data_IF_715643141316
#
_entry.id   IF_715643141316
#
_cell.length_a   1.000
_cell.length_b   1.000
_cell.length_c   1.000
_cell.angle_alpha   90.00
_cell.angle_beta   90.00
_cell.angle_gamma   90.00
#
_symmetry.space_group_name_H-M   'P 1'
#
loop_
_entity.id
_entity.type
_entity.pdbx_description
1 polymer ?
#
# COMPACT_ATOMS: atom_id res chain seq x y z
N UNK A 1 -0.24 14.65 -15.10
CA UNK A 1 -0.20 15.30 -14.06
C UNK A 1 1.22 16.13 -14.00
N UNK A 2 1.52 17.11 -13.23
CA UNK A 2 2.32 18.43 -13.05
C UNK A 2 3.18 17.26 -12.58
N UNK A 3 2.78 16.53 -11.42
CA UNK A 3 3.46 16.00 -10.29
C UNK A 3 4.76 14.97 -11.46
N UNK A 4 4.51 14.19 -12.22
CA UNK A 4 4.66 13.25 -12.89
C UNK A 4 5.71 13.94 -13.61
N UNK A 5 5.53 14.99 -14.43
CA UNK A 5 6.43 15.78 -14.96
C UNK A 5 7.67 16.58 -14.28
N UNK A 6 7.83 17.06 -12.93
CA UNK A 6 8.41 17.88 -11.98
C UNK A 6 9.34 16.62 -11.65
N UNK A 7 8.93 15.17 -11.37
CA UNK A 7 10.13 14.11 -10.94
C UNK A 7 10.55 13.56 -12.06
N UNK A 8 10.35 13.76 -13.25
CA UNK A 8 11.34 13.48 -14.76
C UNK A 8 12.02 14.57 -15.15
N UNK A 9 11.76 15.56 -15.00
CA UNK A 9 13.07 17.24 -15.28
C UNK A 9 13.49 17.28 -14.28
N UNK A 10 14.18 16.94 -13.27
CA UNK A 10 14.51 17.10 -12.09
C UNK A 10 15.68 17.83 -12.21
N UNK A 11 16.44 18.67 -13.14
CA UNK A 11 17.38 19.32 -13.64
C UNK A 11 17.44 20.66 -14.30
N UNK A 12 16.37 20.58 -15.03
CA UNK A 12 16.06 22.07 -15.73
C UNK A 12 15.52 23.48 -15.31
N UNK A 13 15.96 24.55 -15.84
CA UNK A 13 15.26 25.46 -15.47
C UNK A 13 13.54 25.39 -15.53
N UNK A 14 12.87 24.34 -16.46
CA UNK A 14 11.47 23.97 -16.49
C UNK A 14 11.14 23.55 -15.37
N UNK A 15 11.96 22.82 -14.18
CA UNK A 15 11.82 21.90 -13.08
C UNK A 15 11.21 23.18 -12.29
N UNK A 16 11.38 24.31 -11.89
CA UNK A 16 11.21 25.28 -10.81
C UNK A 16 9.96 26.38 -11.48
N UNK A 17 9.38 26.24 -12.46
CA UNK A 17 8.35 26.76 -13.04
C UNK A 17 7.28 25.57 -12.63
N UNK A 18 7.32 24.50 -12.88
CA UNK A 18 6.36 23.08 -12.44
C UNK A 18 6.08 23.39 -11.51
N UNK A 19 7.03 23.05 -10.02
CA UNK A 19 7.19 23.14 -8.93
C UNK A 19 6.24 24.77 -8.44
N UNK A 20 6.74 25.53 -8.66
CA UNK A 20 6.03 26.87 -8.35
C UNK A 20 4.60 26.95 -8.61
N UNK A 21 4.34 26.33 -10.18
CA UNK A 21 2.78 26.20 -10.45
C UNK A 21 2.06 25.36 -9.68
N UNK A 22 2.95 23.88 -9.18
CA UNK A 22 2.42 22.88 -8.35
C UNK A 22 1.88 23.39 -7.20
N UNK A 23 2.74 24.05 -6.19
CA UNK A 23 2.48 24.90 -4.96
C UNK A 23 1.12 25.60 -5.10
N UNK A 24 0.79 26.46 -6.36
CA UNK A 24 0.24 27.59 -6.27
C UNK A 24 -1.25 26.70 -6.51
N UNK A 25 -1.36 26.16 -6.97
CA UNK A 25 -2.61 25.04 -6.90
C UNK A 25 -2.72 24.18 -6.09
N UNK A 26 -1.78 23.73 -5.04
CA UNK A 26 -2.26 22.97 -4.06
C UNK A 26 -2.85 24.30 -2.86
N UNK A 27 -2.12 25.28 -2.99
CA UNK A 27 -2.71 26.79 -1.94
C UNK A 27 -4.11 26.98 -2.32
N UNK A 28 -4.48 26.96 -3.47
CA UNK A 28 -5.74 27.56 -4.55
C UNK A 28 -6.68 26.34 -3.72
N UNK A 29 -5.74 25.24 -3.91
CA UNK A 29 -7.09 23.84 -3.73
C UNK A 29 -7.18 23.97 -1.99
N UNK A 30 -6.21 24.20 -0.95
CA UNK A 30 -6.37 24.14 0.28
C UNK A 30 -7.37 25.17 0.77
N UNK A 31 -7.21 26.62 -0.08
CA UNK A 31 -7.87 27.53 0.38
C UNK A 31 -9.37 27.36 0.27
N UNK A 32 -9.54 26.55 -0.50
CA UNK A 32 -11.09 26.42 -1.00
C UNK A 32 -11.57 25.43 -0.16
N UNK A 33 -10.84 24.20 -0.29
CA UNK A 33 -11.54 23.25 1.06
C UNK A 33 -11.07 24.03 2.59
N UNK A 34 -10.96 24.73 3.16
CA UNK A 34 -11.08 25.56 4.01
C UNK A 34 -12.19 26.26 4.31
N UNK A 35 -12.72 26.78 3.25
CA UNK A 35 -13.83 28.14 3.02
C UNK A 35 -15.33 26.49 3.44
N UNK A 36 -14.92 25.96 2.63
CA UNK A 36 -16.17 24.61 2.47
C UNK A 36 -15.95 24.04 3.49
N UNK A 37 -15.30 23.44 4.36
CA UNK A 37 -14.98 23.36 5.63
C UNK A 37 -15.62 24.02 6.76
N UNK A 38 -15.50 25.46 6.68
CA UNK A 38 -16.23 26.31 7.26
C UNK A 38 -17.60 26.63 6.95
N UNK A 39 -17.86 26.43 6.27
CA UNK A 39 -19.53 26.20 5.93
C UNK A 39 -20.31 24.72 6.19
N UNK A 40 -20.83 25.16 7.50
CA UNK A 40 -21.77 23.87 8.25
C UNK A 40 -21.99 23.19 7.29
N UNK A 41 -23.07 23.31 5.84
CA UNK A 41 -23.86 23.02 4.84
C UNK A 41 -23.16 22.05 4.08
N UNK A 42 -22.02 22.33 4.28
CA UNK A 42 -20.71 21.60 3.31
C UNK A 42 -19.80 20.87 3.66
N UNK A 43 -18.93 20.90 4.89
CA UNK A 43 -17.91 20.49 5.66
C UNK A 43 -18.24 18.94 5.54
N UNK A 44 -18.94 18.08 5.63
CA UNK A 44 -18.73 16.89 5.05
C UNK A 44 -19.52 16.33 3.58
N UNK A 45 -19.35 17.22 2.47
CA UNK A 45 -19.64 17.57 1.40
C UNK A 45 -18.98 16.08 0.38
N UNK A 46 -19.36 15.38 -0.79
CA UNK A 46 -18.32 14.97 -1.46
C UNK A 46 -17.35 15.50 -2.03
N UNK A 47 -17.63 16.76 -2.81
CA UNK A 47 -16.40 17.41 -2.97
C UNK A 47 -15.06 18.15 -2.37
N UNK A 48 -15.85 18.14 -0.53
CA UNK A 48 -14.62 18.40 0.53
C UNK A 48 -13.91 16.87 0.57
N UNK A 49 -14.76 15.76 0.84
CA UNK A 49 -14.09 14.32 1.14
C UNK A 49 -12.77 13.90 -0.29
N UNK A 50 -13.76 14.00 -1.01
CA UNK A 50 -12.91 13.78 -2.50
C UNK A 50 -11.87 14.99 -2.64
N UNK A 51 -11.51 15.99 -2.22
CA UNK A 51 -10.99 17.55 -1.96
C UNK A 51 -9.46 16.77 -0.66
N UNK A 52 -10.09 16.56 0.09
CA UNK A 52 -9.17 15.49 0.99
C UNK A 52 -8.67 14.73 0.80
N UNK A 53 -9.10 13.51 0.03
CA UNK A 53 -8.85 12.50 0.08
C UNK A 53 -7.51 12.78 -0.80
N UNK A 54 -7.78 13.42 -1.94
CA UNK A 54 -7.09 14.17 -2.91
C UNK A 54 -5.59 14.56 -2.88
N UNK A 55 -5.66 15.32 -1.98
CA UNK A 55 -4.59 16.69 -1.22
C UNK A 55 -3.54 15.49 -0.48
N UNK A 56 -4.16 14.19 0.09
CA UNK A 56 -3.49 13.41 1.35
C UNK A 56 -2.96 12.46 0.19
N UNK A 57 -3.52 11.56 -1.09
CA UNK A 57 -3.00 10.64 -1.58
C UNK A 57 -1.50 11.78 -2.75
N UNK A 58 -2.11 12.72 -2.58
CA UNK A 58 -0.81 13.95 -3.11
C UNK A 58 0.59 14.13 -2.49
N UNK A 59 0.25 14.18 -1.40
CA UNK A 59 1.33 14.51 -0.21
C UNK A 59 2.16 12.97 0.10
N UNK A 60 1.18 11.87 0.23
CA UNK A 60 2.01 10.22 0.09
C UNK A 60 2.62 10.46 -0.90
N UNK A 61 2.74 10.60 -2.55
CA UNK A 61 3.36 10.56 -3.61
C UNK A 61 4.81 10.99 -3.93
N UNK A 62 4.49 12.37 -2.94
CA UNK A 62 5.89 13.15 -3.08
C UNK A 62 6.75 13.01 -1.90
N UNK A 63 6.09 11.88 -0.52
CA UNK A 63 6.94 12.00 0.40
C UNK A 63 6.89 13.30 1.59
N UNK A 64 6.16 14.14 1.37
CA UNK A 64 6.17 15.46 1.68
C UNK A 64 5.77 15.69 3.26
N UNK A 65 5.25 14.15 3.61
CA UNK A 65 4.93 14.67 5.14
C UNK A 65 5.26 13.41 6.02
N UNK A 66 5.70 13.44 7.23
CA UNK A 66 6.11 12.27 8.27
C UNK A 66 4.23 12.16 8.75
N UNK A 67 3.21 12.91 8.20
CA UNK A 67 1.69 13.08 9.12
C UNK A 67 0.68 12.64 8.29
N UNK A 68 1.11 11.48 7.55
CA UNK A 68 -0.50 11.10 6.43
C UNK A 68 -1.03 9.99 7.14
N UNK A 69 -0.50 9.60 8.32
CA UNK A 69 -1.37 8.67 9.69
C UNK A 69 -2.29 9.99 10.07
N UNK A 70 -2.30 10.90 10.05
CA UNK A 70 -3.20 12.02 10.80
C UNK A 70 -4.63 12.70 9.55
N UNK A 71 -3.87 12.36 8.78
CA UNK A 71 -4.91 12.51 6.84
C UNK A 71 -5.46 11.35 7.01
N UNK A 72 -5.40 10.26 7.28
CA UNK A 72 -5.89 8.96 7.75
C UNK A 72 -7.31 8.73 8.36
N UNK A 73 -6.82 9.41 9.66
CA UNK A 73 -7.78 9.79 10.70
C UNK A 73 -9.01 10.73 10.67
N UNK A 74 -8.20 11.57 9.83
CA UNK A 74 -9.36 13.10 9.49
C UNK A 74 -10.43 12.32 9.13
N UNK A 75 -10.18 11.80 7.53
CA UNK A 75 -10.84 11.00 6.77
C UNK A 75 -11.61 9.86 6.82
N UNK A 76 -11.13 9.37 7.94
CA UNK A 76 -11.87 8.34 8.64
C UNK A 76 -13.04 9.27 9.64
N UNK A 77 -12.76 9.89 10.10
CA UNK A 77 -13.61 10.34 11.12
C UNK A 77 -14.62 11.29 10.03
N UNK A 78 -14.27 11.74 9.21
CA UNK A 78 -15.19 12.18 8.31
C UNK A 78 -16.48 11.24 7.49
N UNK A 79 -15.60 10.36 7.17
CA UNK A 79 -16.51 8.74 6.85
C UNK A 79 -17.68 8.66 7.75
N UNK A 80 -16.95 8.26 9.08
CA UNK A 80 -18.22 8.00 10.50
C UNK A 80 -19.07 9.61 10.55
N UNK A 81 -18.91 10.61 10.19
CA UNK A 81 -19.66 11.84 10.70
C UNK A 81 -20.46 11.54 9.50
N UNK A 82 -20.45 11.09 8.26
CA UNK A 82 -21.76 10.66 7.21
C UNK A 82 -22.39 9.13 7.47
N UNK A 83 -22.25 8.70 8.42
CA UNK A 83 -23.03 7.17 9.02
C UNK A 83 -22.22 5.93 8.27
N UNK A 84 -20.55 6.11 8.21
CA UNK A 84 -20.05 5.16 7.94
C UNK A 84 -19.36 4.98 6.39
N UNK A 85 -18.51 4.02 6.08
CA UNK A 85 -18.39 3.46 4.87
C UNK A 85 -19.10 3.66 4.11
N UNK A 86 -20.38 2.74 4.25
CA UNK A 86 -21.21 2.14 3.55
C UNK A 86 -22.17 2.94 2.61
N UNK A 87 -22.54 3.89 3.92
CA UNK A 87 -23.00 4.96 3.45
C UNK A 87 -21.93 5.89 2.64
N UNK A 88 -21.05 6.31 3.04
CA UNK A 88 -20.76 7.04 1.57
C UNK A 88 -20.22 6.19 0.50
N UNK A 89 -19.91 5.34 0.58
CA UNK A 89 -19.67 4.24 -0.83
C UNK A 89 -20.65 3.94 -1.76
N UNK A 90 -22.20 4.69 -1.35
CA UNK A 90 -23.01 4.93 -2.45
C UNK A 90 -22.99 6.44 -3.31
N UNK A 91 -22.36 7.13 -2.86
CA UNK A 91 -21.73 7.86 -3.79
C UNK A 91 -20.78 7.70 -4.60
N UNK A 92 -21.44 7.72 -6.02
CA UNK A 92 -20.92 7.57 -7.20
C UNK A 92 -19.41 8.22 -7.62
N UNK A 93 -19.71 9.75 -7.23
CA UNK A 93 -18.35 10.42 -7.30
C UNK A 93 -17.49 10.01 -6.34
N UNK A 94 -17.16 9.31 -5.35
CA UNK A 94 -16.29 8.99 -4.28
C UNK A 94 -16.35 7.48 -4.03
N UNK A 95 -16.69 6.74 -5.19
CA UNK A 95 -15.98 5.48 -5.39
C UNK A 95 -15.14 4.91 -5.57
N UNK A 96 -14.36 6.01 -6.66
CA UNK A 96 -13.16 5.49 -7.29
C UNK A 96 -11.78 6.13 -6.09
N UNK A 97 -12.36 6.98 -5.73
CA UNK A 97 -10.96 7.48 -4.67
C UNK A 97 -11.35 7.57 -2.99
N UNK A 98 -12.46 6.47 -2.87
CA UNK A 98 -12.66 5.88 -1.12
C UNK A 98 -11.58 4.93 -1.69
N UNK A 99 -12.16 4.14 -2.60
CA UNK A 99 -11.66 2.63 -2.85
C UNK A 99 -9.58 3.19 -2.94
N UNK A 100 -9.19 3.70 -3.65
CA UNK A 100 -7.83 4.52 -3.50
C UNK A 100 -7.71 4.43 -1.86
N UNK A 101 -8.38 5.03 -1.20
CA UNK A 101 -7.64 5.15 0.25
C UNK A 101 -7.96 4.57 1.14
N UNK A 102 -8.63 3.30 1.19
CA UNK A 102 -8.90 2.13 1.72
C UNK A 102 -7.52 1.02 1.08
N UNK A 103 -7.37 0.99 0.26
CA UNK A 103 -5.99 0.52 -0.41
C UNK A 103 -4.78 0.76 -0.12
N UNK A 104 -4.76 2.39 0.18
CA UNK A 104 -3.88 2.69 0.24
C UNK A 104 -3.21 2.58 2.08
N UNK A 105 -4.46 2.93 2.73
CA UNK A 105 -4.23 2.90 4.61
C UNK A 105 -4.05 1.58 4.59
N UNK A 106 -4.55 0.40 4.05
CA UNK A 106 -3.90 -0.76 4.45
C UNK A 106 -2.63 -1.48 3.88
N UNK A 107 -2.09 -1.29 2.80
CA UNK A 107 -0.84 -0.93 2.10
C UNK A 107 -0.28 -0.55 3.00
N UNK A 108 -0.32 0.91 3.39
CA UNK A 108 0.93 1.42 4.14
C UNK A 108 1.20 1.01 5.27
N UNK A 109 0.13 0.52 6.18
CA UNK A 109 0.17 -0.22 7.42
C UNK A 109 1.19 -1.12 6.95
N UNK A 110 1.31 -2.23 6.16
CA UNK A 110 2.41 -3.35 6.19
C UNK A 110 3.59 -2.57 6.63
N UNK A 111 4.21 -1.71 6.20
CA UNK A 111 5.68 -0.71 6.12
C UNK A 111 5.27 0.60 7.10
N UNK A 112 4.69 -0.04 8.23
CA UNK A 112 4.80 0.79 9.67
C UNK A 112 5.08 -0.28 10.93
N UNK A 113 5.99 0.28 11.90
CA UNK A 113 6.39 -0.77 12.81
C UNK A 113 4.82 -1.20 13.45
N UNK A 114 4.89 -2.10 14.11
CA UNK A 114 3.55 -2.71 14.74
C UNK A 114 2.69 -2.17 15.66
N UNK A 115 3.66 -0.81 16.55
CA UNK A 115 3.25 0.05 17.79
C UNK A 115 2.11 1.12 16.69
N UNK A 116 2.54 1.61 15.60
CA UNK A 116 2.17 3.03 14.54
C UNK A 116 1.10 2.49 13.58
N UNK A 117 0.88 1.08 13.23
CA UNK A 117 -0.37 0.48 12.61
C UNK A 117 -1.36 1.62 12.98
N UNK A 118 -2.70 2.21 11.95
CA UNK A 118 -3.57 3.02 11.97
C UNK A 118 -5.16 2.33 11.42
N UNK A 119 -5.91 2.53 11.95
CA UNK A 119 -7.13 1.72 11.17
C UNK A 119 -7.16 0.00 11.31
N UNK A 120 -6.19 -0.41 11.51
CA UNK A 120 -6.60 -1.69 11.54
C UNK A 120 -7.65 -2.59 11.93
N UNK A 121 -7.76 -2.02 13.25
CA UNK A 121 -9.59 -2.92 13.75
C UNK A 121 -10.57 -2.86 12.74
N UNK A 122 -10.79 -0.90 12.11
CA UNK A 122 -11.52 -0.54 11.57
C UNK A 122 -11.64 -1.19 9.59
N UNK A 123 -10.33 -1.32 9.75
CA UNK A 123 -10.24 -2.35 8.41
C UNK A 123 -10.61 -3.59 8.32
N UNK A 124 -10.22 -4.21 9.52
CA UNK A 124 -11.24 -5.59 10.03
C UNK A 124 -12.58 -5.58 10.23
N UNK A 125 -13.10 -4.92 10.51
CA UNK A 125 -14.50 -4.48 10.96
C UNK A 125 -15.27 -4.16 9.58
N UNK A 126 -14.21 -3.50 8.63
CA UNK A 126 -15.17 -3.23 7.65
C UNK A 126 -15.11 -4.48 6.14
N UNK A 127 -14.01 -5.68 6.37
CA UNK A 127 -13.47 -6.53 5.84
C UNK A 127 -14.44 -7.27 4.16
N UNK A 128 -15.85 -7.48 4.57
CA UNK A 128 -16.64 -7.81 3.93
C UNK A 128 -17.14 -7.09 2.88
N UNK A 129 -17.21 -6.08 3.39
CA UNK A 129 -17.39 -4.52 2.71
C UNK A 129 -16.31 -4.38 1.58
N UNK A 130 -15.46 -4.28 2.46
CA UNK A 130 -14.32 -3.70 1.63
C UNK A 130 -14.04 -4.79 0.08
N UNK A 131 -14.08 -5.57 0.62
CA UNK A 131 -13.92 -7.08 -0.63
C UNK A 131 -15.30 -6.96 -1.36
N UNK A 132 -16.65 -6.57 -0.99
CA UNK A 132 -17.32 -6.89 -1.97
C UNK A 132 -17.30 -5.37 -3.08
N UNK A 133 -16.89 -4.66 -2.82
CA UNK A 133 -16.39 -2.84 -3.56
C UNK A 133 -15.64 -3.05 -4.30
N UNK A 134 -13.81 -4.12 -3.72
CA UNK A 134 -12.65 -4.28 -4.46
C UNK A 134 -12.93 -5.39 -5.95
N UNK A 135 -14.00 -6.46 -5.49
CA UNK A 135 -14.74 -7.25 -6.59
C UNK A 135 -15.59 -6.49 -7.26
N UNK A 136 -16.57 -5.93 -7.14
CA UNK A 136 -17.71 -5.30 -8.03
C UNK A 136 -17.64 -4.27 -8.89
N UNK A 137 -16.55 -4.32 -9.81
CA UNK A 137 -15.87 -4.23 -10.94
C UNK A 137 -15.24 -2.87 -11.72
N UNK A 138 -14.97 -1.91 -10.68
CA UNK A 138 -14.09 -0.36 -11.26
C UNK A 138 -12.98 0.05 -11.01
N UNK A 139 -11.97 -1.07 -10.05
CA UNK A 139 -11.20 -0.64 -9.18
C UNK A 139 -10.57 -2.24 -9.59
N UNK A 140 -10.37 -2.94 -10.60
CA UNK A 140 -9.77 -4.05 -11.58
C UNK A 140 -7.78 -3.59 -11.71
N UNK A 141 -8.24 -2.20 -11.72
CA UNK A 141 -6.81 -1.78 -11.46
C UNK A 141 -5.85 -2.13 -10.41
N UNK A 142 -6.26 -2.64 -8.93
CA UNK A 142 -5.29 -2.74 -7.94
C UNK A 142 -5.00 -4.10 -8.51
N UNK A 143 -3.95 -4.34 -8.74
CA UNK A 143 -3.27 -5.93 -8.60
C UNK A 143 -3.44 -6.82 -7.90
N UNK A 144 -3.38 -6.64 -6.48
CA UNK A 144 -3.33 -7.37 -5.50
C UNK A 144 -4.88 -8.10 -5.52
N UNK A 145 -4.89 -9.94 -5.55
CA UNK A 145 -5.99 -10.42 -5.71
C UNK A 145 -6.92 -10.31 -4.13
N UNK A 146 -7.94 -9.85 -4.21
CA UNK A 146 -9.07 -9.83 -2.91
C UNK A 146 -8.52 -10.92 -1.74
N UNK A 147 -8.98 -12.26 -2.11
CA UNK A 147 -8.42 -13.08 -0.89
C UNK A 147 -6.64 -13.05 -0.20
N UNK A 148 -5.89 -12.55 -1.03
CA UNK A 148 -4.75 -12.03 -0.48
C UNK A 148 -4.91 -10.67 0.38
N UNK A 149 -5.33 -10.01 -0.34
CA UNK A 149 -5.64 -8.61 0.47
C UNK A 149 -6.74 -9.06 1.87
N UNK A 150 -7.28 -9.29 1.81
CA UNK A 150 -8.00 -10.00 3.04
C UNK A 150 -6.90 -10.37 3.99
N UNK A 151 -5.83 -10.96 3.73
CA UNK A 151 -5.17 -11.50 4.56
C UNK A 151 -4.17 -10.81 4.81
N UNK A 152 -3.78 -9.56 3.84
CA UNK A 152 -3.18 -8.29 4.63
C UNK A 152 -3.52 -7.46 5.72
N UNK A 153 -4.77 -7.60 5.47
CA UNK A 153 -5.54 -6.55 6.37
C UNK A 153 -5.67 -7.57 8.09
N UNK A 154 -5.95 -8.81 7.43
CA UNK A 154 -5.47 -10.10 9.18
C UNK A 154 -4.47 -9.93 9.47
N UNK A 155 -3.65 -9.68 9.01
CA UNK A 155 -2.09 -9.80 8.97
C UNK A 155 -1.49 -8.36 9.61
N UNK A 156 -2.27 -7.02 9.83
CA UNK A 156 -1.98 -6.03 9.82
C UNK A 156 -2.58 -6.34 11.28
N UNK A 157 -4.11 -6.44 11.64
CA UNK A 157 -4.52 -6.59 12.72
C UNK A 157 -3.86 -7.10 13.87
N UNK A 158 -3.16 -8.54 13.30
CA UNK A 158 -2.32 -9.38 14.47
C UNK A 158 -1.30 -8.58 14.71
N UNK A 159 -0.69 -7.60 13.94
CA UNK A 159 0.66 -7.29 14.24
C UNK A 159 0.36 -5.98 15.43
N UNK A 160 -0.65 -5.26 15.32
CA UNK A 160 -1.35 -4.87 16.19
C UNK A 160 -2.03 -5.11 17.26
N UNK A 161 -2.45 -6.10 17.50
CA UNK A 161 -2.98 -7.10 18.88
C UNK A 161 -1.04 -7.44 19.73
N UNK A 162 -1.04 -8.20 18.83
CA UNK A 162 0.75 -8.00 19.19
C UNK A 162 1.38 -7.15 20.14
N UNK A 163 1.56 -6.00 19.74
CA UNK A 163 1.62 -4.81 20.22
C UNK A 163 1.43 -3.97 21.34
N UNK A 164 -0.09 -4.10 21.52
CA UNK A 164 -0.75 -3.56 22.63
C UNK A 164 -0.25 -4.14 23.92
N UNK A 165 -0.19 -3.11 25.12
CA UNK A 165 -0.04 -3.64 26.39
C UNK A 165 -1.01 -4.41 27.09
N UNK A 166 -0.96 -5.47 26.97
CA UNK A 166 -2.09 -6.61 27.28
C UNK A 166 -2.10 -8.12 27.34
N UNK A 167 -2.34 -9.05 28.17
CA UNK A 167 -2.21 -10.10 28.11
C UNK A 167 -2.78 -10.62 26.92
N UNK A 168 -2.65 -10.23 25.80
CA UNK A 168 -2.26 -10.63 24.53
C UNK A 168 -2.17 -12.57 24.71
N UNK A 169 -2.37 -13.09 24.27
CA UNK A 169 -2.62 -14.89 24.01
C UNK A 169 -1.89 -14.84 22.84
N UNK A 170 -0.76 -15.12 23.00
CA UNK A 170 0.35 -15.19 22.11
C UNK A 170 0.34 -16.71 21.19
N UNK A 171 -0.57 -17.51 22.14
CA UNK A 171 -0.53 -19.14 21.56
C UNK A 171 -1.97 -18.86 20.88
N UNK A 172 -2.96 -17.77 21.01
CA UNK A 172 -4.08 -17.42 20.12
C UNK A 172 -3.76 -17.12 18.57
N UNK A 173 -2.75 -15.90 19.29
CA UNK A 173 -1.96 -15.32 18.08
C UNK A 173 -1.30 -16.03 17.06
N UNK A 174 -0.49 -16.72 17.84
CA UNK A 174 0.07 -17.68 16.54
C UNK A 174 -0.42 -18.68 15.94
N UNK A 175 -1.65 -19.60 16.60
CA UNK A 175 -2.80 -20.32 16.28
C UNK A 175 -3.48 -19.53 14.48
N UNK A 176 -3.92 -18.12 15.04
CA UNK A 176 -4.34 -17.40 13.46
C UNK A 176 -3.35 -17.07 12.82
N UNK A 177 -2.41 -16.50 13.13
CA UNK A 177 -1.17 -16.71 11.71
C UNK A 177 -0.85 -18.19 11.26
N UNK A 178 -0.74 -18.87 11.60
CA UNK A 178 -1.23 -20.67 11.01
C UNK A 178 -2.07 -20.30 9.98
N UNK A 179 -3.72 -19.64 10.77
CA UNK A 179 -4.97 -20.20 9.73
C UNK A 179 -4.57 -19.59 8.26
N UNK A 180 -3.80 -17.88 8.74
CA UNK A 180 -3.75 -17.21 7.72
C UNK A 180 -3.02 -17.78 6.62
N UNK A 181 -1.57 -18.23 7.07
CA UNK A 181 -0.84 -18.93 5.98
C UNK A 181 -1.65 -20.10 5.11
N UNK A 182 -2.02 -20.70 6.18
CA UNK A 182 -2.72 -21.69 5.28
C UNK A 182 -3.73 -21.48 4.20
N UNK A 183 -4.47 -20.28 4.48
CA UNK A 183 -5.50 -19.15 3.47
C UNK A 183 -4.27 -19.13 2.12
N UNK A 184 -3.19 -18.51 2.77
CA UNK A 184 -2.63 -18.01 1.44
C UNK A 184 -1.82 -19.59 0.43
N UNK A 185 -1.91 -20.44 1.23
CA UNK A 185 -1.50 -21.36 0.40
C UNK A 185 -1.75 -22.11 -0.18
N UNK A 186 -3.66 -21.56 0.35
CA UNK A 186 -5.04 -22.64 -0.29
C UNK A 186 -5.10 -21.68 -1.51
N UNK A 187 -5.18 -19.81 -1.93
CA UNK A 187 -4.66 -19.40 -2.81
C UNK A 187 -4.43 -19.96 -4.38
N UNK A 188 -5.35 -19.97 -5.13
CA UNK A 188 -4.91 -20.52 -6.97
C UNK A 188 -4.78 -19.37 -7.70
N UNK A 189 -3.21 -19.06 -8.05
CA UNK A 189 -3.10 -17.88 -8.43
C UNK A 189 -3.78 -18.10 -10.16
N UNK A 190 -3.80 -19.34 -10.73
CA UNK A 190 -4.41 -19.79 -11.99
C UNK A 190 -5.92 -19.33 -11.76
N UNK A 191 -6.69 -19.91 -10.90
CA UNK A 191 -8.35 -19.88 -11.09
C UNK A 191 -8.30 -18.23 -10.46
N UNK A 192 -7.29 -17.42 -10.12
CA UNK A 192 -7.53 -15.99 -10.12
C UNK A 192 -7.52 -15.16 -11.50
N UNK A 193 -6.75 -15.71 -11.81
CA UNK A 193 -5.94 -14.84 -13.12
C UNK A 193 -6.93 -15.36 -14.47
N UNK A 194 -7.76 -16.85 -14.24
CA UNK A 194 -8.74 -16.77 -15.17
C UNK A 194 -9.78 -16.51 -15.22
N UNK A 195 -10.38 -15.88 -14.05
CA UNK A 195 -11.55 -14.79 -13.71
C UNK A 195 -11.24 -13.91 -14.29
N UNK A 196 -10.13 -13.03 -15.20
CA UNK A 196 -9.68 -11.23 -15.39
C UNK A 196 -9.97 -11.39 -16.86
N UNK A 197 -10.39 -10.62 -17.82
CA UNK A 197 -10.73 -10.36 -18.97
C UNK A 197 -9.92 -10.26 -19.83
N UNK A 198 -8.91 -10.73 -19.65
CA UNK A 198 -7.65 -10.72 -21.15
C UNK A 198 -6.47 -10.57 -20.52
N UNK A 199 -5.75 -11.76 -21.40
CA UNK A 199 -3.87 -11.92 -20.99
C UNK A 199 -3.54 -12.47 -19.91
N UNK A 200 -4.24 -14.02 -19.37
CA UNK A 200 -4.13 -14.72 -18.01
C UNK A 200 -2.73 -15.00 -18.09
N UNK A 201 -1.69 -15.12 -19.11
CA UNK A 201 -0.34 -15.41 -18.13
C UNK A 201 0.48 -13.79 -17.19
N UNK A 202 -0.32 -12.96 -17.51
CA UNK A 202 0.52 -11.71 -16.86
C UNK A 202 -0.27 -11.87 -15.34
N UNK A 203 -1.74 -11.75 -15.65
CA UNK A 203 -2.35 -12.31 -14.58
C UNK A 203 -1.62 -13.60 -13.52
N UNK A 204 -1.45 -14.88 -14.26
CA UNK A 204 -1.01 -15.59 -13.17
C UNK A 204 0.34 -14.97 -12.34
N UNK A 205 0.90 -14.15 -13.05
CA UNK A 205 2.68 -13.86 -12.55
C UNK A 205 1.77 -12.97 -11.66
N UNK A 206 1.29 -11.93 -11.64
CA UNK A 206 1.34 -11.03 -10.66
C UNK A 206 0.15 -11.98 -9.41
N UNK A 207 -0.65 -12.79 -9.90
CA UNK A 207 -1.30 -13.14 -8.14
C UNK A 207 -0.49 -14.41 -7.98
N UNK A 208 0.50 -14.92 -8.42
CA UNK A 208 2.02 -15.97 -7.91
C UNK A 208 2.79 -14.46 -7.25
N UNK A 209 3.02 -13.47 -7.93
CA UNK A 209 4.10 -12.55 -7.24
C UNK A 209 2.91 -11.61 -5.69
N UNK A 210 2.07 -11.72 -5.76
CA UNK A 210 1.63 -11.31 -4.58
C UNK A 210 1.42 -12.59 -3.55
N UNK A 211 1.33 -13.78 -4.14
CA UNK A 211 1.11 -14.89 -3.39
C UNK A 211 2.57 -15.16 -2.21
N UNK A 212 3.58 -14.98 -3.69
CA UNK A 212 4.48 -14.70 -2.43
C UNK A 212 5.26 -13.93 -1.45
N UNK A 213 4.91 -12.38 -2.15
CA UNK A 213 5.02 -11.19 -0.92
C UNK A 213 4.30 -11.01 0.46
N UNK A 214 2.87 -11.90 -0.41
CA UNK A 214 1.90 -11.79 1.09
C UNK A 214 2.83 -13.23 2.37
N UNK A 215 3.00 -13.95 1.95
CA UNK A 215 3.92 -15.21 2.73
C UNK A 215 4.84 -14.74 3.32
N UNK A 216 5.95 -13.84 2.16
CA UNK A 216 7.14 -13.02 3.05
C UNK A 216 6.34 -12.20 4.55
N UNK A 217 5.63 -11.67 3.75
CA UNK A 217 4.90 -10.71 4.33
C UNK A 217 4.71 -10.84 5.91
N UNK A 218 3.67 -11.46 6.01
CA UNK A 218 3.08 -13.13 7.31
C UNK A 218 4.34 -13.24 7.74
N UNK A 219 5.33 -14.12 7.49
CA UNK A 219 5.85 -14.93 8.20
C UNK A 219 7.24 -13.75 8.81
N UNK A 220 7.65 -12.70 8.24
CA UNK A 220 8.49 -11.80 8.68
C UNK A 220 8.36 -10.41 9.26
N UNK A 221 6.96 -10.03 9.29
CA UNK A 221 6.41 -8.97 9.90
C UNK A 221 5.53 -9.94 11.10
N UNK A 222 5.36 -10.99 11.48
CA UNK A 222 4.75 -11.98 12.44
C UNK A 222 6.16 -12.13 13.49
N UNK A 223 7.00 -12.57 12.78
CA UNK A 223 7.90 -12.77 13.44
C UNK A 223 8.84 -11.83 13.93
N UNK A 224 8.72 -10.12 13.56
CA UNK A 224 9.60 -9.12 14.04
C UNK A 224 8.14 -8.76 15.05
N UNK A 225 6.79 -9.32 15.06
CA UNK A 225 5.89 -8.97 16.46
C UNK A 225 5.78 -10.24 17.78
N UNK A 226 7.05 -11.10 17.16
CA UNK A 226 6.76 -12.19 17.97
C UNK A 226 5.84 -12.82 18.50
N UNK A 227 4.90 -13.51 17.13
CA UNK A 227 3.69 -13.72 17.13
C UNK A 227 4.18 -15.15 16.76
N UNK A 228 5.14 -15.01 15.74
CA UNK A 228 5.25 -16.40 14.79
C UNK A 228 6.70 -16.61 15.62
N UNK A 229 7.03 -17.69 15.86
CA UNK A 229 8.61 -18.11 16.45
C UNK A 229 9.88 -18.26 15.03
N UNK A 230 10.67 -18.17 15.35
CA UNK A 230 11.88 -17.87 14.93
C UNK A 230 12.31 -19.79 14.65
N UNK A 231 11.58 -20.30 13.65
CA UNK A 231 11.67 -21.40 12.86
C UNK A 231 12.75 -21.57 11.70
N UNK A 232 13.64 -22.26 11.72
CA UNK A 232 14.78 -22.43 10.49
C UNK A 232 13.59 -23.03 9.28
N UNK A 233 12.21 -23.79 9.49
CA UNK A 233 11.26 -23.81 8.28
C UNK A 233 10.51 -22.39 7.92
N UNK A 234 9.97 -21.47 8.79
CA UNK A 234 9.90 -20.51 8.15
C UNK A 234 11.18 -19.48 7.36
N UNK A 235 11.92 -19.64 7.60
CA UNK A 235 12.93 -19.09 7.31
C UNK A 235 13.31 -19.28 5.88
N UNK A 236 13.48 -20.77 5.60
CA UNK A 236 14.02 -21.65 4.38
C UNK A 236 12.06 -21.39 3.46
N UNK A 237 11.21 -21.65 4.04
CA UNK A 237 9.99 -20.81 3.15
C UNK A 237 10.47 -19.29 2.68
N UNK A 238 10.65 -18.39 3.52
CA UNK A 238 11.17 -16.80 3.01
C UNK A 238 12.15 -17.08 1.83
N UNK A 239 13.06 -17.84 2.26
CA UNK A 239 14.20 -17.97 0.94
C UNK A 239 13.17 -18.47 -0.16
N UNK A 240 12.72 -19.57 0.02
CA UNK A 240 12.11 -20.18 -1.50
C UNK A 240 11.16 -19.25 -2.30
N UNK A 241 10.38 -18.50 -1.16
CA UNK A 241 9.01 -17.52 -1.78
C UNK A 241 10.04 -16.38 -2.60
N UNK A 242 11.02 -15.72 -1.64
CA UNK A 242 11.87 -14.78 -2.15
C UNK A 242 12.31 -14.98 -3.68
N UNK A 243 12.64 -16.47 -3.79
CA UNK A 243 13.35 -16.30 -4.91
C UNK A 243 12.59 -16.83 -6.57
N UNK A 244 11.22 -17.33 -5.85
CA UNK A 244 10.17 -17.57 -7.24
C UNK A 244 9.63 -15.97 -6.81
N UNK A 245 9.90 -14.80 -5.71
CA UNK A 245 9.16 -13.72 -6.28
C UNK A 245 10.15 -12.38 -7.05
N UNK A 246 11.40 -12.97 -6.89
CA UNK A 246 12.51 -12.21 -7.72
C UNK A 246 12.72 -12.90 -9.15
N UNK A 247 12.08 -14.19 -9.50
CA UNK A 247 12.22 -14.77 -11.19
C UNK A 247 10.34 -13.83 -11.62
N UNK A 248 9.67 -13.40 -10.88
CA UNK A 248 8.28 -13.42 -11.40
C UNK A 248 8.52 -11.77 -11.11
N UNK A 249 8.97 -10.99 -10.68
CA UNK A 249 9.27 -9.60 -11.09
C UNK A 249 10.09 -9.63 -12.04
N UNK A 250 11.28 -10.19 -12.03
CA UNK A 250 12.15 -9.96 -13.67
C UNK A 250 11.37 -10.31 -14.74
N UNK A 251 10.58 -10.96 -14.64
CA UNK A 251 9.37 -11.38 -16.32
C UNK A 251 8.78 -9.83 -16.31
N UNK A 252 8.08 -9.82 -15.39
CA UNK A 252 7.26 -8.01 -15.57
C UNK A 252 8.30 -6.74 -15.98
N UNK A 253 9.01 -7.22 -16.40
CA UNK A 253 10.18 -5.54 -16.56
C UNK A 253 9.91 -5.04 -17.96
N UNK A 254 9.50 -5.88 -18.71
CA UNK A 254 9.01 -5.64 -20.09
C UNK A 254 7.42 -5.45 -20.28
N UNK A 255 6.50 -5.64 -18.65
CA UNK A 255 4.97 -5.45 -19.08
C UNK A 255 4.28 -4.17 -18.44
N UNK A 256 4.48 -3.32 -18.68
CA UNK A 256 3.72 -1.74 -18.42
C UNK A 256 3.03 -2.43 -16.93
N UNK A 257 2.75 -3.42 -16.30
CA UNK A 257 2.08 -3.68 -14.95
C UNK A 257 3.22 -3.57 -13.83
N UNK A 258 4.39 -3.49 -14.65
CA UNK A 258 5.49 -3.74 -13.20
C UNK A 258 5.39 -2.56 -12.53
N UNK A 259 4.59 -1.37 -13.05
CA UNK A 259 4.52 0.12 -11.90
C UNK A 259 3.59 -0.73 -11.07
N UNK A 260 2.87 -1.58 -10.73
CA UNK A 260 1.64 -1.67 -9.59
C UNK A 260 2.28 -3.22 -8.94
N UNK A 261 4.05 -3.05 -8.99
CA UNK A 261 4.62 -4.22 -8.33
C UNK A 261 5.67 -3.97 -7.33
N UNK A 262 5.19 -2.37 -6.93
CA UNK A 262 6.10 -1.80 -5.70
C UNK A 262 6.40 -2.57 -4.36
N UNK A 263 5.02 -2.66 -3.36
CA UNK A 263 5.27 -2.97 -2.64
C UNK A 263 5.47 -5.18 -2.76
N UNK A 264 5.09 -5.74 -3.46
CA UNK A 264 6.18 -6.85 -3.87
C UNK A 264 7.42 -6.85 -3.90
N UNK A 265 7.95 -5.50 -4.62
CA UNK A 265 9.58 -5.41 -4.61
C UNK A 265 10.23 -5.14 -3.32
N UNK A 266 9.53 -3.92 -2.41
CA UNK A 266 9.88 -3.68 -1.16
C UNK A 266 9.67 -5.12 -0.14
N UNK A 267 9.10 -5.96 -0.43
CA UNK A 267 8.99 -6.94 0.40
C UNK A 267 10.12 -7.84 0.07
N UNK A 268 10.11 -7.93 -1.45
CA UNK A 268 11.96 -9.01 -1.83
C UNK A 268 12.85 -7.99 -1.69
N UNK A 269 12.88 -6.72 -1.32
CA UNK A 269 13.76 -6.14 -0.87
C UNK A 269 13.89 -6.46 0.63
N UNK A 270 13.41 -6.54 1.73
CA UNK A 270 13.36 -6.89 2.94
C UNK A 270 13.86 -8.63 3.15
N UNK A 271 13.55 -9.52 2.05
CA UNK A 271 14.62 -10.51 2.05
C UNK A 271 15.60 -10.57 1.90
N UNK A 272 15.94 -9.99 0.82
CA UNK A 272 17.40 -9.63 0.06
C UNK A 272 18.23 -9.71 1.25
N UNK A 273 18.48 -8.69 2.09
CA UNK A 273 18.72 -8.53 3.77
C UNK A 273 19.27 -10.06 3.98
N UNK A 274 19.05 -11.15 3.94
CA UNK A 274 18.88 -12.36 4.36
C UNK A 274 19.66 -13.11 2.96
N UNK A 275 20.04 -12.36 1.86
CA UNK A 275 20.38 -13.45 0.59
C UNK A 275 21.58 -12.58 0.27
N UNK A 276 21.92 -13.32 -1.19
CA UNK A 276 23.01 -12.66 -1.97
C UNK A 276 23.24 -10.87 -2.36
N UNK A 277 24.02 -10.45 -2.57
CA UNK A 277 24.46 -9.15 -2.87
C UNK A 277 23.29 -8.75 -4.49
N UNK A 278 23.75 -9.99 -5.24
CA UNK A 278 23.16 -9.53 -6.71
C UNK A 278 21.46 -9.33 -6.35
N UNK A 279 20.56 -9.59 -5.05
CA UNK A 279 19.31 -9.70 -5.23
C UNK A 279 19.10 -8.73 -5.05
N UNK A 280 19.76 -7.80 -3.91
CA UNK A 280 19.56 -6.26 -3.25
C UNK A 280 19.91 -5.16 -4.24
N UNK A 281 21.19 -5.52 -5.22
CA UNK A 281 21.44 -4.65 -6.61
C UNK A 281 20.07 -4.86 -7.40
N UNK A 282 19.40 -6.06 -7.98
CA UNK A 282 18.22 -5.82 -8.32
C UNK A 282 17.33 -5.15 -7.51
N UNK A 283 16.67 -5.55 -6.44
CA UNK A 283 15.48 -4.55 -6.12
C UNK A 283 16.04 -3.50 -6.33
N UNK A 284 17.42 -2.08 -6.33
CA UNK A 284 17.79 -1.39 -6.02
C UNK A 284 17.59 -0.27 -7.77
N UNK A 285 17.56 -1.37 -8.70
CA UNK A 285 17.76 -1.05 -10.05
C UNK A 285 16.45 -0.62 -10.36
N UNK A 286 15.49 -1.50 -9.84
CA UNK A 286 14.03 -1.64 -10.40
C UNK A 286 13.18 -0.83 -9.47
N UNK A 287 13.33 0.00 -8.00
CA UNK A 287 13.12 1.02 -7.67
C UNK A 287 13.32 2.25 -7.85
N UNK A 288 14.57 2.19 -8.89
CA UNK A 288 15.47 3.69 -9.40
C UNK A 288 14.53 3.62 -10.72
N UNK A 289 14.51 2.36 -11.41
CA UNK A 289 13.23 2.42 -12.85
C UNK A 289 12.05 2.82 -12.72
N UNK A 290 11.24 2.20 -11.36
CA UNK A 290 9.99 2.75 -10.82
C UNK A 290 9.69 4.14 -10.60
N UNK A 291 10.93 4.55 -10.49
CA UNK A 291 10.34 6.10 -9.79
C UNK A 291 10.32 6.75 -11.05
N UNK A 292 11.48 6.61 -12.38
CA UNK A 292 11.30 7.20 -13.26
C UNK A 292 10.22 7.06 -14.55
N UNK A 293 9.47 5.82 -14.05
CA UNK A 293 8.16 5.97 -14.94
C UNK A 293 7.27 6.13 -14.22
N UNK A 294 6.84 5.80 -12.77
CA UNK A 294 5.74 6.66 -12.15
C UNK A 294 5.73 7.86 -12.06
N UNK A 295 6.96 8.77 -12.05
CA UNK A 295 7.15 9.96 -11.78
C UNK A 295 6.84 9.92 -10.43
N UNK A 296 7.02 9.16 -8.77
CA UNK A 296 6.77 9.39 -8.02
C UNK A 296 7.80 9.31 -7.44
N UNK A 297 8.18 10.07 -5.88
CA UNK A 297 9.40 9.63 -4.78
C UNK A 297 9.29 8.23 -4.41
N UNK A 298 7.87 7.67 -4.44
CA UNK A 298 7.71 6.33 -2.82
C UNK A 298 9.12 5.49 -3.45
N UNK A 299 9.24 4.66 -4.35
CA UNK A 299 10.48 4.08 -5.23
C UNK A 299 11.44 4.28 -4.45
N UNK A 300 11.92 5.73 -4.84
CA UNK A 300 13.40 6.14 -4.13
C UNK A 300 13.50 6.13 -2.70
N UNK A 301 12.70 6.54 -2.00
CA UNK A 301 12.34 6.46 -0.76
C UNK A 301 12.90 4.77 -0.14
N UNK A 302 11.60 4.17 -0.65
CA UNK A 302 11.97 2.41 -0.19
C UNK A 302 13.50 2.33 -0.73
N UNK A 303 14.05 2.51 -1.68
CA UNK A 303 15.00 2.25 -1.88
C UNK A 303 16.29 2.67 -0.59
N UNK A 304 16.42 4.27 -0.37
CA UNK A 304 16.86 4.82 0.31
C UNK A 304 16.65 3.52 1.89
N UNK A 305 15.55 3.61 2.39
CA UNK A 305 15.10 2.51 3.48
C UNK A 305 15.96 1.31 3.34
N UNK A 306 15.50 0.83 2.10
CA UNK A 306 16.17 -0.82 1.98
C UNK A 306 17.93 -0.59 2.38
N UNK A 307 18.34 0.22 1.89
CA UNK A 307 19.56 0.18 1.85
C UNK A 307 20.44 0.69 3.12
N UNK A 308 19.86 1.30 3.82
CA UNK A 308 19.82 1.85 4.99
C UNK A 308 19.66 0.43 6.12
N UNK A 309 18.90 -0.49 5.94
CA UNK A 309 18.65 -1.49 6.21
C UNK A 309 19.34 -3.09 6.47
N UNK A 310 19.68 -2.77 5.11
CA UNK A 310 20.77 -3.64 4.74
C UNK A 310 22.00 -3.44 4.90
N UNK A 311 22.74 -2.15 5.31
CA UNK A 311 23.97 -1.82 6.14
C UNK A 311 23.80 -1.37 7.48
N UNK A 312 22.89 -2.19 7.82
CA UNK A 312 22.65 -1.83 9.21
C UNK A 312 23.20 -3.50 10.21
N UNK A 313 22.76 -4.20 9.23
CA UNK A 313 23.14 -5.98 9.66
C UNK A 313 21.67 -6.51 10.22
N UNK A 314 20.77 -5.74 10.61
CA UNK A 314 19.35 -5.88 11.08
C UNK A 314 18.80 -6.98 10.08
N UNK A 315 17.88 -7.63 10.36
CA UNK A 315 17.02 -8.75 10.01
C UNK A 315 15.41 -9.07 9.86
N UNK A 316 14.93 -7.94 11.31
CA UNK A 316 13.57 -8.04 11.44
C UNK A 316 12.76 -6.85 10.68
N UNK A 317 11.68 -7.29 10.57
CA UNK A 317 11.09 -6.00 9.38
C UNK A 317 10.59 -4.80 10.36
N UNK A 318 10.38 -4.64 11.41
CA UNK A 318 10.28 -3.22 12.04
C UNK A 318 11.48 -2.57 12.02
N UNK A 319 12.83 -3.33 12.28
CA UNK A 319 13.69 -2.44 11.92
C UNK A 319 13.89 -2.23 10.44
N UNK A 320 13.99 -2.63 9.56
CA UNK A 320 13.53 -1.69 8.49
C UNK A 320 12.68 -0.26 8.25
N UNK A 321 11.69 -0.77 8.91
CA UNK A 321 10.27 -0.17 8.62
C UNK A 321 10.04 0.96 10.18
N UNK A 322 11.64 1.37 10.90
CA UNK A 322 11.53 2.36 12.20
C UNK A 322 10.32 2.93 12.07
N UNK A 323 9.43 3.64 11.41
CA UNK A 323 8.63 4.82 11.29
C UNK A 323 7.27 4.70 10.45
N UNK A 324 6.09 4.85 10.29
CA UNK A 324 5.40 5.13 9.27
C UNK A 324 6.06 5.56 7.60
N UNK A 325 6.31 4.66 6.52
CA UNK A 325 6.31 4.54 5.76
C UNK A 325 5.20 4.34 4.56
N UNK A 326 4.52 5.01 3.67
CA UNK A 326 3.45 5.02 2.92
C UNK A 326 4.06 4.16 1.47
N UNK A 327 4.46 3.05 1.47
CA UNK A 327 5.01 2.43 -0.39
C UNK A 327 3.55 1.33 -1.06
N UNK A 328 2.67 2.74 -1.22
CA UNK A 328 1.77 1.83 -2.22
C UNK A 328 1.84 2.45 -3.51
N UNK A 329 1.49 1.92 -4.29
CA UNK A 329 0.96 2.35 -5.95
C UNK A 329 -0.24 3.01 -6.18
N UNK A 330 -0.05 4.03 -6.50
CA UNK A 330 -1.42 4.61 -6.48
C UNK A 330 -1.82 5.14 -8.10
N UNK A 331 -3.32 4.64 -8.49
CA UNK A 331 -3.77 4.64 -9.71
C UNK A 331 -4.22 6.20 -9.77
N UNK A 332 -3.77 6.46 -11.06
CA UNK A 332 -4.71 7.78 -11.39
C UNK A 332 -6.28 7.76 -11.30
N UNK A 333 -7.06 8.15 -10.35
CA UNK A 333 -7.99 8.39 -10.14
C UNK A 333 -8.80 9.76 -11.05
N UNK A 334 -9.87 9.37 -11.81
CA UNK A 334 -10.78 10.13 -12.79
C UNK A 334 -11.40 10.73 -11.74
N UNK A 335 -11.50 11.65 -11.67
CA UNK A 335 -12.00 12.92 -10.75
C UNK A 335 -13.47 13.89 -11.62
N UNK A 336 -13.66 13.40 -12.88
CA UNK A 336 -14.21 14.29 -13.96
C UNK A 336 -15.69 14.47 -13.21
N UNK A 337 -16.37 13.34 -12.69
CA UNK A 337 -17.80 13.41 -12.21
C UNK A 337 -18.14 14.15 -11.27
N UNK A 338 -16.81 14.91 -9.97
CA UNK A 338 -17.43 15.83 -8.67
C UNK A 338 -17.59 17.12 -9.51
N UNK A 339 -17.58 17.42 -11.01
CA UNK A 339 -17.70 18.84 -11.33
C UNK A 339 -19.28 19.06 -11.36
N UNK A 340 -19.93 20.25 -10.90
CA UNK A 340 -20.95 20.33 -11.00
C UNK A 340 -21.14 20.51 -12.70
N UNK A 341 -22.24 20.75 -12.98
CA UNK A 341 -22.98 21.17 -14.08
C UNK A 341 -22.73 22.87 -14.73
#
# INVERSE_FOLDING_TARGET
MLTHRINRTRSGRQSKALTETYYRYRGLAIRSLREDIDRACRRTSDVVLAGIMTLMLSDVQHGFTSDWQHHLGGVQRMIELRGGLHVVAQSRNLEAILLCFVSLAIIANTTCPASDLTMAQWHLDQLDFILEQYDGGIFQFCMCPAPLFADIIRINYLRIQAAQPGPSDRVCLSHEAFEIMNRVDNFSAEQWADCKPCAGEAWLIVGRAYKAAVTIYCISSLQSSAVLPMAAALRARCAAEGKILHQLLDSLSTAGIGLFMLWPLVTLGIEAANGASDLRRFVEQRLRGMSRQMGSYAPLMAQQVLERYWTSGERNWDSCFDRPYAFATQIAVDLTGLSPP
#
